data_IF_007326469532
#
_entry.id   IF_007326469532
#
_cell.length_a   1.000
_cell.length_b   1.000
_cell.length_c   1.000
_cell.angle_alpha   90.00
_cell.angle_beta   90.00
_cell.angle_gamma   90.00
#
_symmetry.space_group_name_H-M   'P 1'
#
loop_
_entity.id
_entity.type
_entity.pdbx_description
1 polymer ?
#
# COMPACT_ATOMS: atom_id res chain seq x y z
N UNK A 1 10.44 2.82 -23.07
CA UNK A 1 10.81 3.58 -21.59
C UNK A 1 9.80 2.88 -20.88
N UNK A 2 10.31 2.65 -19.39
CA UNK A 2 9.23 2.72 -18.05
C UNK A 2 8.33 3.56 -18.08
N UNK A 3 7.00 3.24 -17.71
CA UNK A 3 6.40 4.74 -17.11
C UNK A 3 5.97 4.58 -15.90
N UNK A 4 6.40 6.08 -14.81
CA UNK A 4 5.87 5.95 -13.46
C UNK A 4 4.54 5.74 -13.77
N UNK A 5 3.57 6.30 -12.25
CA UNK A 5 2.61 6.51 -11.85
C UNK A 5 1.74 7.28 -12.40
N UNK A 6 0.44 7.01 -13.38
CA UNK A 6 -0.13 7.83 -14.05
C UNK A 6 -1.68 7.56 -13.55
N UNK A 7 -2.20 8.99 -13.14
CA UNK A 7 -3.66 8.94 -12.98
C UNK A 7 -4.61 8.63 -13.84
N UNK A 8 -4.72 8.50 -15.21
CA UNK A 8 -5.74 7.76 -16.23
C UNK A 8 -5.55 6.20 -15.74
N UNK A 9 -5.12 5.61 -14.99
CA UNK A 9 -5.02 4.25 -14.68
C UNK A 9 -5.79 4.40 -12.98
N UNK A 10 -6.49 5.14 -12.34
CA UNK A 10 -6.84 5.10 -10.96
C UNK A 10 -8.55 5.15 -11.58
N UNK A 11 -9.19 4.06 -10.67
CA UNK A 11 -9.94 4.02 -11.22
C UNK A 11 -11.16 4.94 -10.39
N UNK A 12 -12.14 5.33 -10.64
CA UNK A 12 -13.12 6.49 -9.79
C UNK A 12 -14.23 5.33 -8.84
N UNK A 13 -14.05 4.21 -8.79
CA UNK A 13 -14.93 3.10 -7.68
C UNK A 13 -14.17 3.01 -6.42
N UNK A 14 -13.03 3.81 -5.98
CA UNK A 14 -12.33 4.02 -5.15
C UNK A 14 -12.73 5.09 -3.80
N UNK A 15 -13.49 4.52 -2.31
CA UNK A 15 -13.95 5.20 -1.72
C UNK A 15 -13.30 6.95 -1.05
N UNK A 16 -12.01 7.20 -1.97
CA UNK A 16 -11.24 8.28 -1.82
C UNK A 16 -11.32 8.88 -3.06
N UNK A 17 -12.11 8.54 -4.37
CA UNK A 17 -12.38 8.19 -5.42
C UNK A 17 -10.88 8.26 -6.31
N UNK A 18 -10.79 8.41 -7.79
CA UNK A 18 -10.05 8.13 -8.90
C UNK A 18 -8.55 9.16 -7.98
N UNK A 19 -7.61 8.23 -7.13
CA UNK A 19 -6.31 8.50 -7.20
C UNK A 19 -5.58 7.80 -6.76
N UNK A 20 -3.93 7.45 -6.17
CA UNK A 20 -3.24 6.43 -6.03
C UNK A 20 -3.33 5.65 -4.44
N UNK A 21 -3.92 5.22 -4.33
CA UNK A 21 -4.27 4.34 -3.42
C UNK A 21 -2.74 3.59 -2.58
N UNK A 22 -2.81 3.95 -0.95
CA UNK A 22 -1.67 3.48 -0.92
C UNK A 22 -2.24 2.88 0.99
N UNK A 23 -1.35 2.22 1.34
CA UNK A 23 -1.74 1.52 2.63
C UNK A 23 -0.87 1.09 3.16
N UNK A 24 -0.66 0.80 5.35
CA UNK A 24 0.41 0.37 5.16
C UNK A 24 0.56 -0.90 5.65
N UNK A 25 -0.72 -1.43 5.54
CA UNK A 25 -1.01 -2.90 5.79
C UNK A 25 -0.70 -3.69 4.44
N UNK A 26 -0.07 -4.73 4.00
CA UNK A 26 0.55 -5.14 2.91
C UNK A 26 -0.45 -6.67 2.59
N UNK A 27 -1.25 -7.00 3.63
CA UNK A 27 -2.28 -8.11 3.05
C UNK A 27 -3.21 -7.27 2.47
N UNK A 28 -3.67 -5.97 2.85
CA UNK A 28 -4.50 -5.27 1.90
C UNK A 28 -4.00 -5.24 0.58
N UNK A 29 -2.77 -4.44 0.72
CA UNK A 29 -2.30 -3.92 -0.78
C UNK A 29 -2.31 -5.58 -1.79
N UNK A 30 -2.12 -6.78 -1.33
CA UNK A 30 -1.74 -7.87 -1.70
C UNK A 30 -3.33 -8.42 -2.20
N UNK A 31 -4.38 -8.06 -1.76
CA UNK A 31 -5.44 -8.26 -2.06
C UNK A 31 -6.39 -7.65 -3.10
N UNK A 32 -5.52 -6.55 -3.32
CA UNK A 32 -6.12 -5.79 -4.60
C UNK A 32 -5.04 -6.42 -5.95
N UNK A 33 -4.11 -7.17 -5.89
CA UNK A 33 -3.40 -8.19 -6.47
C UNK A 33 -4.67 -9.16 -7.57
N UNK A 34 -4.41 -8.66 -9.05
CA UNK A 34 -4.97 -9.81 -9.92
C UNK A 34 -4.21 -10.00 -10.70
N UNK A 35 -3.70 -11.62 -11.31
CA UNK A 35 -3.30 -12.19 -12.21
C UNK A 35 -4.17 -12.47 -13.27
N UNK A 36 -3.92 -11.62 -14.63
CA UNK A 36 -4.60 -11.60 -15.52
C UNK A 36 -4.22 -12.40 -16.66
N UNK A 37 -4.82 -12.47 -17.72
CA UNK A 37 -4.34 -13.09 -19.35
C UNK A 37 -3.32 -14.52 -19.08
N UNK A 38 -1.84 -14.50 -19.19
CA UNK A 38 -1.46 -16.11 -19.50
C UNK A 38 -0.63 -16.01 -18.39
N UNK A 39 -0.79 -15.12 -17.45
CA UNK A 39 -0.35 -15.40 -15.94
C UNK A 39 -1.56 -15.64 -15.18
N UNK A 40 -2.84 -16.11 -15.43
CA UNK A 40 -3.74 -16.29 -14.58
C UNK A 40 -3.75 -16.96 -13.41
N UNK A 41 -2.63 -18.16 -14.04
CA UNK A 41 -2.17 -19.56 -13.43
C UNK A 41 -1.09 -19.46 -11.92
N UNK A 42 -0.21 -18.48 -11.98
CA UNK A 42 0.88 -17.89 -10.88
C UNK A 42 0.44 -17.67 -10.13
N UNK A 43 0.92 -18.06 -9.12
CA UNK A 43 0.93 -18.24 -7.55
C UNK A 43 1.49 -17.02 -7.37
N UNK A 44 2.17 -15.86 -8.06
CA UNK A 44 3.50 -14.88 -7.64
C UNK A 44 2.70 -13.81 -7.39
N UNK A 45 2.61 -13.20 -7.10
CA UNK A 45 1.75 -11.75 -6.66
C UNK A 45 3.32 -10.67 -6.30
N UNK A 46 3.17 -9.37 -7.25
CA UNK A 46 3.99 -8.22 -7.19
C UNK A 46 3.49 -7.21 -6.19
N UNK A 47 4.23 -7.18 -5.19
CA UNK A 47 3.87 -5.91 -4.01
C UNK A 47 5.04 -4.75 -4.58
N UNK A 48 4.64 -3.35 -4.77
CA UNK A 48 5.11 -2.54 -4.69
C UNK A 48 5.53 -1.30 -3.81
N UNK A 49 6.41 -1.14 -3.40
CA UNK A 49 6.72 -0.43 -1.96
C UNK A 49 7.60 1.22 -2.33
N UNK A 50 6.70 1.95 -1.63
CA UNK A 50 6.92 3.66 -2.50
C UNK A 50 7.02 4.20 -1.61
N UNK A 51 8.09 5.49 -1.78
CA UNK A 51 8.50 6.93 -0.63
C UNK A 51 7.51 7.47 -1.05
N UNK A 52 6.81 7.86 -0.63
CA UNK A 52 5.36 9.16 -0.73
C UNK A 52 5.46 10.23 -0.05
N UNK A 53 5.05 11.24 -0.91
CA UNK A 53 5.18 13.32 -0.71
C UNK A 53 3.27 13.13 -0.32
N UNK A 54 3.59 13.28 1.28
CA UNK A 54 2.13 13.44 1.40
C UNK A 54 1.52 15.13 1.54
N UNK A 55 2.80 16.04 1.40
CA UNK A 55 2.16 17.15 1.85
C UNK A 55 1.53 17.41 3.11
N UNK A 56 0.02 18.40 2.94
CA UNK A 56 -0.70 18.29 4.28
C UNK A 56 -1.46 17.11 3.60
N UNK A 57 -1.87 16.80 4.79
CA UNK A 57 -3.17 15.57 4.67
C UNK A 57 -4.38 15.73 5.19
N UNK A 58 -5.57 15.73 4.50
CA UNK A 58 -6.75 15.99 4.69
C UNK A 58 -7.26 14.43 5.45
N UNK A 59 -7.73 14.20 6.68
CA UNK A 59 -8.00 13.36 7.46
C UNK A 59 -9.62 13.24 7.55
N UNK A 60 -9.93 12.35 6.65
CA UNK A 60 -11.96 11.77 6.81
C UNK A 60 -11.82 10.45 7.35
N UNK A 61 -13.36 10.56 7.89
CA UNK A 61 -13.68 9.12 8.72
C UNK A 61 -15.32 8.62 7.21
N UNK A 62 -15.47 10.12 6.11
CA UNK A 62 -16.42 9.97 5.59
C UNK A 62 -16.28 9.97 3.82
N UNK A 63 -17.25 8.86 3.17
CA UNK A 63 -16.81 8.65 1.86
C UNK A 63 -17.12 10.14 0.57
N UNK A 64 -15.39 9.88 0.51
CA UNK A 64 -15.62 11.41 -0.42
C UNK A 64 -15.96 11.22 -1.95
N UNK A 65 -17.55 11.05 -2.22
CA UNK A 65 -18.15 10.75 -3.49
C UNK A 65 -17.87 11.31 -4.41
N UNK A 66 -17.77 12.38 -4.68
CA UNK A 66 -17.16 13.44 -5.91
C UNK A 66 -15.87 13.94 -5.93
N UNK A 67 -15.21 14.00 -5.34
CA UNK A 67 -13.55 14.30 -5.24
C UNK A 67 -12.97 13.49 -6.27
N UNK A 68 -12.04 14.54 -6.81
CA UNK A 68 -11.24 13.59 -7.75
C UNK A 68 -9.39 14.58 -7.61
N UNK A 69 -9.37 15.32 -6.12
CA UNK A 69 -8.32 16.48 -5.87
C UNK A 69 -8.51 16.79 -4.42
N UNK A 70 -7.49 16.57 -3.66
CA UNK A 70 -7.46 16.83 -2.34
C UNK A 70 -8.17 18.12 -2.24
N UNK A 71 -8.84 18.30 -0.74
CA UNK A 71 -9.87 19.70 -0.25
C UNK A 71 -8.72 20.83 -0.60
N UNK A 72 -9.20 22.01 -0.77
CA UNK A 72 -8.33 23.24 -0.99
C UNK A 72 -7.40 23.23 0.36
N UNK A 73 -6.28 23.36 -0.31
CA UNK A 73 -5.28 23.44 1.07
C UNK A 73 -4.34 22.38 1.20
N UNK A 74 -5.08 21.11 0.70
CA UNK A 74 -4.19 20.02 1.48
C UNK A 74 -3.47 19.35 -0.30
N UNK A 75 -2.68 18.06 -0.28
CA UNK A 75 -2.25 17.62 -1.01
C UNK A 75 -2.54 15.97 -1.28
N UNK A 76 -3.12 15.62 -0.15
CA UNK A 76 -3.61 14.09 -0.33
C UNK A 76 -4.65 14.13 1.50
N UNK A 77 -5.43 12.75 0.99
CA UNK A 77 -6.06 12.51 1.83
C UNK A 77 -6.23 11.18 2.34
N UNK A 78 -6.18 10.74 3.81
CA UNK A 78 -5.87 10.12 4.47
C UNK A 78 -7.54 9.61 4.87
N UNK A 79 -8.16 8.34 4.79
CA UNK A 79 -9.42 7.51 4.93
C UNK A 79 -9.26 6.62 6.40
N UNK A 80 -9.38 7.26 7.85
CA UNK A 80 -9.01 6.51 8.88
C UNK A 80 -9.52 5.58 9.31
N UNK A 81 -10.49 4.79 8.62
CA UNK A 81 -11.33 3.52 8.84
C UNK A 81 -12.60 3.86 9.38
N UNK A 82 -12.83 4.72 9.84
CA UNK A 82 -14.43 5.04 10.48
C UNK A 82 -15.74 3.94 10.16
N UNK A 83 -17.08 4.09 10.54
CA UNK A 83 -18.01 2.92 10.29
C UNK A 83 -18.14 2.46 8.73
N UNK A 84 -17.50 3.11 8.17
CA UNK A 84 -17.83 2.93 6.51
C UNK A 84 -17.15 2.18 5.83
N UNK A 85 -15.24 2.67 6.59
CA UNK A 85 -14.36 2.25 5.67
C UNK A 85 -13.51 1.26 6.70
N UNK A 86 -13.88 -0.02 6.23
CA UNK A 86 -13.20 -1.32 6.84
C UNK A 86 -11.42 -1.60 7.36
N UNK A 87 -10.95 -0.39 6.46
CA UNK A 87 -9.31 -0.40 6.60
C UNK A 87 -8.69 1.48 6.45
N UNK A 88 -7.36 1.50 6.56
CA UNK A 88 -6.87 2.86 6.83
C UNK A 88 -6.72 3.06 4.86
N UNK A 89 -6.69 4.29 4.54
CA UNK A 89 -6.54 4.13 3.22
C UNK A 89 -6.05 5.81 2.54
N UNK A 90 -4.21 6.40 2.44
CA UNK A 90 -4.02 6.85 1.90
C UNK A 90 -4.05 7.12 0.43
N UNK A 91 -4.28 8.56 0.02
CA UNK A 91 -4.79 8.68 -1.32
C UNK A 91 -3.99 9.79 -1.71
N UNK A 92 -2.96 9.91 -3.11
CA UNK A 92 -2.73 10.80 -3.39
C UNK A 92 -2.97 11.44 -4.92
N UNK A 93 -3.07 12.44 -5.33
CA UNK A 93 -4.06 12.99 -6.63
C UNK A 93 -2.91 13.61 -7.44
N UNK A 94 -1.59 13.43 -7.47
CA UNK A 94 0.05 13.96 -7.73
C UNK A 94 0.22 12.60 -7.99
N UNK A 95 0.87 12.36 -10.01
CA UNK A 95 1.70 10.95 -9.99
C UNK A 95 3.17 11.42 -9.96
N UNK A 96 3.34 12.31 -9.20
CA UNK A 96 4.95 12.91 -9.37
C UNK A 96 5.42 12.44 -7.55
N UNK A 97 3.70 11.91 -6.57
CA UNK A 97 3.74 12.37 -5.06
C UNK A 97 4.70 10.82 -4.67
N UNK A 98 4.19 9.87 -5.82
CA UNK A 98 4.80 8.33 -5.28
C UNK A 98 6.10 8.56 -6.66
N UNK A 99 6.81 7.25 -5.85
CA UNK A 99 8.15 6.88 -6.28
C UNK A 99 8.76 5.31 -5.63
N UNK A 100 8.42 4.46 -6.62
CA UNK A 100 8.45 3.42 -6.31
C UNK A 100 10.16 3.12 -5.98
N UNK A 101 10.26 2.14 -4.79
CA UNK A 101 11.36 2.27 -4.10
C UNK A 101 11.98 0.76 -4.46
N UNK A 102 10.97 -0.03 -3.74
CA UNK A 102 11.28 -1.53 -3.86
C UNK A 102 10.04 -2.59 -4.44
N UNK A 103 10.52 -3.51 -4.99
CA UNK A 103 9.18 -4.47 -5.58
C UNK A 103 9.88 -5.75 -4.94
N UNK A 104 8.64 -6.27 -4.30
CA UNK A 104 8.63 -7.41 -3.49
C UNK A 104 7.81 -8.73 -4.63
N UNK A 105 8.24 -9.64 -4.38
CA UNK A 105 7.71 -10.80 -4.94
C UNK A 105 7.33 -11.88 -3.93
N UNK A 106 5.84 -12.26 -3.74
CA UNK A 106 4.85 -12.59 -2.76
C UNK A 106 4.68 -13.94 -3.32
N UNK A 107 4.88 -14.83 -2.65
CA UNK A 107 4.37 -16.19 -3.10
C UNK A 107 2.80 -16.92 -2.42
N UNK A 108 1.54 -17.03 -2.93
CA UNK A 108 0.27 -17.21 -2.38
C UNK A 108 0.24 -15.97 -1.32
N UNK A 109 0.98 -15.23 -1.52
CA UNK A 109 0.24 -14.23 -0.45
C UNK A 109 1.36 -13.67 1.06
N UNK A 110 2.14 -14.50 0.91
CA UNK A 110 3.08 -14.72 1.74
C UNK A 110 4.22 -13.85 1.22
N UNK A 111 5.02 -12.94 2.08
CA UNK A 111 6.43 -12.10 1.43
C UNK A 111 7.01 -13.48 1.59
N UNK A 112 7.64 -13.93 0.45
CA UNK A 112 8.74 -15.10 0.48
C UNK A 112 10.03 -13.99 0.51
N UNK A 113 10.74 -13.81 1.94
CA UNK A 113 11.94 -13.49 1.88
C UNK A 113 12.61 -14.00 1.09
N UNK A 114 13.71 -13.11 0.29
CA UNK A 114 14.61 -13.35 -0.85
C UNK A 114 14.94 -14.54 -1.08
N UNK A 115 15.26 -14.87 -1.96
CA UNK A 115 15.96 -16.89 -1.88
C UNK A 115 18.00 -16.71 -1.85
N UNK A 116 18.15 -15.69 -0.77
CA UNK A 116 19.62 -15.72 -0.42
C UNK A 116 19.53 -14.83 0.74
N UNK A 117 20.10 -15.64 2.05
CA UNK A 117 20.21 -15.48 3.35
C UNK A 117 20.25 -13.96 3.76
N UNK A 118 19.57 -12.84 3.56
CA UNK A 118 19.53 -11.37 3.61
C UNK A 118 20.65 -10.49 4.49
N UNK A 119 21.77 -10.11 4.35
CA UNK A 119 22.53 -9.23 5.15
C UNK A 119 22.25 -8.74 6.82
N UNK A 120 22.82 -8.85 7.61
CA UNK A 120 22.28 -8.27 8.59
C UNK A 120 21.76 -7.01 8.84
N UNK A 121 22.34 -5.78 7.79
CA UNK A 121 21.89 -4.51 7.27
C UNK A 121 20.68 -4.78 6.06
N UNK A 122 20.36 -5.23 5.40
CA UNK A 122 19.24 -5.57 4.61
C UNK A 122 17.90 -6.37 5.82
N UNK A 123 18.21 -6.80 6.34
CA UNK A 123 17.67 -7.20 7.40
C UNK A 123 16.70 -6.23 8.23
N UNK A 124 17.73 -5.68 8.84
CA UNK A 124 17.56 -4.13 9.30
C UNK A 124 16.85 -3.34 8.69
N UNK A 125 17.06 -3.01 7.33
CA UNK A 125 16.41 -2.11 7.14
C UNK A 125 15.22 -2.67 7.07
N UNK A 126 14.67 -3.90 6.33
CA UNK A 126 13.37 -4.32 6.29
C UNK A 126 12.88 -4.60 7.53
N UNK A 127 13.36 -5.03 8.81
CA UNK A 127 12.84 -4.37 9.90
C UNK A 127 12.78 -3.71 10.69
N UNK A 128 13.41 -2.42 10.56
CA UNK A 128 12.85 -1.21 10.44
C UNK A 128 11.83 -0.89 9.66
N UNK A 129 11.40 -1.03 8.55
CA UNK A 129 10.29 -1.16 7.69
C UNK A 129 9.06 -1.84 8.25
N UNK A 130 9.54 -2.95 8.45
CA UNK A 130 8.50 -4.16 8.94
C UNK A 130 8.08 -3.82 10.85
N UNK A 131 8.71 -3.02 11.78
CA UNK A 131 8.54 -2.55 12.88
C UNK A 131 7.58 -1.34 12.52
N UNK A 132 7.81 -0.48 11.78
CA UNK A 132 7.08 0.47 11.67
C UNK A 132 5.95 0.57 10.71
N UNK A 133 5.55 -0.51 10.13
CA UNK A 133 4.37 -1.13 9.58
C UNK A 133 3.63 -2.37 10.05
N UNK A 134 3.82 -2.32 11.66
CA UNK A 134 2.99 -2.94 12.16
C UNK A 134 2.46 -4.32 11.86
N UNK A 135 3.16 -5.90 11.23
CA UNK A 135 3.36 -6.34 11.17
C UNK A 135 2.68 -7.31 12.46
N UNK A 136 1.74 -7.68 12.46
CA UNK A 136 1.03 -8.60 13.70
C UNK A 136 1.38 -10.25 12.85
N UNK A 137 2.25 -10.81 13.03
CA UNK A 137 2.74 -11.54 12.53
C UNK A 137 2.38 -13.35 13.12
N UNK A 138 1.03 -13.03 14.21
CA UNK A 138 0.05 -13.91 14.80
C UNK A 138 1.36 -14.78 15.93
N UNK A 139 2.33 -14.30 16.30
CA UNK A 139 3.43 -14.57 17.32
C UNK A 139 3.27 -14.08 19.08
N UNK A 140 1.67 -13.88 18.93
CA UNK A 140 1.15 -13.44 20.14
C UNK A 140 1.04 -14.84 20.98
N UNK A 141 2.03 -15.78 21.25
CA UNK A 141 1.10 -16.83 21.83
C UNK A 141 3.18 -16.78 23.18
N UNK A 142 2.91 -15.35 23.76
CA UNK A 142 4.20 -15.64 25.48
C UNK A 142 3.19 -15.59 26.11
N UNK A 143 2.41 -16.68 26.35
CA UNK A 143 2.13 -16.73 28.00
C UNK A 143 2.79 -16.26 28.56
N UNK A 144 3.66 -15.90 29.76
CA UNK A 144 4.30 -16.44 31.00
C UNK A 144 3.13 -16.32 31.49
N UNK A 145 2.85 -17.50 32.17
CA UNK A 145 2.79 -18.41 33.85
C UNK A 145 3.63 -19.35 33.63
#
# INVERSE_FOLDING_TARGET
MCKGYDLRYATAEGLLRAGHYSTLISSKSISYFKNEGDVKGSKYKAVMINVISLGRVYETSTYMKYTTKPPPGFSSVFGDGGTDFGNDKLVVYDDHALRPAVLIICDNGEITTFPDKPSREDLARCCALSAEMNVDDGSDNWVEQ
#
